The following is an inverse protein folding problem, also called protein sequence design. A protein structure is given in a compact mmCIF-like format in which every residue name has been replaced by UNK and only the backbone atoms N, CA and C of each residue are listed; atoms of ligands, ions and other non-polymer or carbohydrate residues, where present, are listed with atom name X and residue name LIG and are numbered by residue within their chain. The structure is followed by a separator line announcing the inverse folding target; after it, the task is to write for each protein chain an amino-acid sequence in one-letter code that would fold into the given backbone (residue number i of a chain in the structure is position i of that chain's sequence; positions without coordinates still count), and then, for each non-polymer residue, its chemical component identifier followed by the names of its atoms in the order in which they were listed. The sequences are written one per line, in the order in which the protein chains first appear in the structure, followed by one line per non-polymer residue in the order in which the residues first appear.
data_IF_548173236276
#
_entry.id   IF_548173236276
#
_cell.length_a   1.000
_cell.length_b   1.000
_cell.length_c   1.000
_cell.angle_alpha   90.00
_cell.angle_beta   90.00
_cell.angle_gamma   90.00
#
_symmetry.space_group_name_H-M   'P 1'
#
loop_
_entity.id
_entity.type
_entity.pdbx_description
1 polymer ?
#
# COMPACT_ATOMS: atom_id res chain seq x y z
N UNK A 1 3.79 13.74 -27.11
CA UNK A 1 3.59 14.50 -26.30
C UNK A 1 4.57 15.11 -25.52
N UNK A 2 4.93 16.33 -25.03
CA UNK A 2 5.82 16.51 -24.11
C UNK A 2 5.66 16.28 -22.68
N UNK A 3 5.85 15.63 -22.04
CA UNK A 3 5.91 15.83 -20.68
C UNK A 3 6.46 15.48 -19.62
N UNK A 4 5.85 16.38 -18.53
CA UNK A 4 6.77 16.34 -16.55
C UNK A 4 6.09 15.58 -15.73
N UNK A 5 7.45 14.75 -15.17
CA UNK A 5 7.04 14.22 -14.22
C UNK A 5 7.72 14.50 -12.72
N UNK A 6 6.45 14.78 -12.04
CA UNK A 6 6.76 15.44 -10.94
C UNK A 6 6.63 14.45 -9.74
N UNK A 7 7.03 14.50 -8.76
CA UNK A 7 7.44 13.51 -7.92
C UNK A 7 8.00 12.59 -7.85
N UNK A 8 8.73 12.40 -9.06
CA UNK A 8 8.82 11.23 -10.42
C UNK A 8 9.63 9.49 -9.54
N UNK A 9 10.35 9.73 -8.15
CA UNK A 9 11.05 8.52 -7.79
C UNK A 9 11.62 7.68 -8.58
N UNK A 10 11.85 6.65 -9.17
CA UNK A 10 12.99 6.16 -10.28
C UNK A 10 11.85 5.90 -11.53
N UNK A 11 10.62 6.61 -11.68
CA UNK A 11 10.27 7.15 -13.18
C UNK A 11 9.33 6.37 -13.61
N UNK A 12 8.32 5.69 -12.81
CA UNK A 12 7.23 5.24 -13.04
C UNK A 12 6.39 5.46 -14.13
N UNK A 13 5.94 6.83 -14.07
CA UNK A 13 5.19 7.78 -15.10
C UNK A 13 6.25 7.57 -16.25
N UNK A 14 7.25 7.73 -16.40
CA UNK A 14 8.20 8.13 -17.39
C UNK A 14 8.49 7.18 -18.19
N UNK A 15 8.76 5.55 -17.50
CA UNK A 15 8.60 4.71 -18.10
C UNK A 15 7.62 4.29 -18.73
N UNK A 16 6.15 4.44 -18.65
CA UNK A 16 4.93 4.15 -19.19
C UNK A 16 4.43 5.30 -20.84
N UNK A 17 5.01 6.45 -20.18
CA UNK A 17 5.27 7.45 -21.62
C UNK A 17 5.92 7.63 -22.59
N UNK A 18 6.99 6.81 -21.95
CA UNK A 18 8.02 6.58 -23.05
C UNK A 18 7.58 5.31 -24.06
N UNK A 19 7.43 4.43 -23.49
CA UNK A 19 6.59 3.42 -24.24
C UNK A 19 5.25 3.95 -24.98
N UNK A 20 4.46 4.75 -25.12
CA UNK A 20 4.12 5.15 -25.53
C UNK A 20 4.31 7.03 -27.03
N UNK A 21 5.95 6.56 -26.85
CA UNK A 21 6.12 7.52 -27.70
C UNK A 21 6.42 9.01 -27.35
N UNK A 22 5.72 9.62 -25.85
CA UNK A 22 6.20 10.65 -25.36
C UNK A 22 7.18 11.22 -24.74
N UNK A 23 7.42 12.37 -24.91
CA UNK A 23 9.25 13.01 -24.45
C UNK A 23 8.63 13.78 -23.28
N UNK A 24 10.00 13.05 -22.31
CA UNK A 24 10.18 13.55 -21.28
C UNK A 24 10.70 14.81 -21.23
N UNK A 25 10.28 16.16 -20.85
CA UNK A 25 10.82 17.15 -20.77
C UNK A 25 12.09 18.00 -19.41
N UNK A 26 11.17 17.25 -18.30
CA UNK A 26 11.80 17.48 -16.86
C UNK A 26 11.07 16.96 -16.17
N UNK A 27 12.10 16.08 -15.16
CA UNK A 27 11.44 15.27 -13.83
C UNK A 27 12.09 16.14 -12.63
N UNK A 28 11.61 16.02 -11.56
CA UNK A 28 11.93 16.12 -10.20
C UNK A 28 11.28 15.25 -9.08
N UNK A 29 12.79 15.02 -7.89
CA UNK A 29 12.19 14.17 -6.97
C UNK A 29 13.52 14.72 -5.78
N UNK A 30 12.68 14.57 -4.55
CA UNK A 30 13.21 15.42 -3.37
C UNK A 30 14.45 14.48 -2.59
N UNK A 31 14.21 12.87 -2.68
CA UNK A 31 14.87 11.76 -2.85
C UNK A 31 16.30 11.81 -3.58
N UNK A 32 17.23 11.90 -3.15
CA UNK A 32 18.30 11.90 -3.95
C UNK A 32 18.70 10.37 -4.65
N UNK A 33 18.60 9.51 -3.77
CA UNK A 33 18.49 7.73 -3.96
C UNK A 33 17.63 7.49 -5.19
N UNK A 34 16.22 8.23 -5.03
CA UNK A 34 15.57 8.21 -6.59
C UNK A 34 15.51 8.41 -7.26
N UNK A 35 16.75 9.81 -7.61
CA UNK A 35 16.82 10.67 -8.35
C UNK A 35 17.92 9.52 -9.04
N UNK A 36 18.62 9.71 -8.31
CA UNK A 36 19.84 9.00 -8.84
C UNK A 36 19.40 7.85 -9.84
N UNK A 37 18.62 6.64 -9.77
CA UNK A 37 18.06 5.38 -9.99
C UNK A 37 17.03 6.15 -11.49
N UNK A 38 16.95 6.99 -11.02
CA UNK A 38 15.90 8.03 -12.03
C UNK A 38 16.99 8.33 -13.31
N UNK A 39 18.17 9.01 -13.18
CA UNK A 39 19.04 9.54 -14.20
C UNK A 39 19.95 8.54 -14.64
N UNK A 40 20.21 7.37 -14.06
CA UNK A 40 20.42 5.81 -14.41
C UNK A 40 19.91 5.16 -15.86
N UNK A 41 18.83 5.50 -15.42
CA UNK A 41 17.59 4.61 -16.36
C UNK A 41 17.34 5.75 -17.89
N UNK A 42 17.00 7.02 -17.46
CA UNK A 42 16.41 7.85 -18.22
C UNK A 42 17.24 9.28 -18.79
N UNK A 43 18.00 9.54 -17.72
CA UNK A 43 19.17 10.26 -17.88
C UNK A 43 18.62 12.08 -16.99
N UNK A 44 19.16 13.38 -17.84
CA UNK A 44 18.31 14.14 -16.97
C UNK A 44 17.39 14.63 -18.29
N UNK A 45 16.26 14.73 -17.87
CA UNK A 45 15.24 15.26 -18.93
C UNK A 45 15.42 16.96 -19.00
N UNK A 46 15.70 17.35 -20.23
CA UNK A 46 15.57 18.70 -20.42
C UNK A 46 17.08 19.47 -20.05
N UNK A 47 17.66 18.59 -19.94
CA UNK A 47 19.68 18.50 -19.10
C UNK A 47 19.50 19.12 -17.74
N UNK A 48 18.04 19.26 -17.14
CA UNK A 48 18.03 19.67 -15.74
C UNK A 48 18.76 18.13 -14.59
N UNK A 49 18.94 18.32 -13.41
CA UNK A 49 19.24 17.78 -12.58
C UNK A 49 17.83 17.03 -11.66
N UNK A 50 17.30 15.98 -11.61
CA UNK A 50 16.31 15.26 -11.04
C UNK A 50 16.07 15.46 -9.77
N UNK A 51 17.59 15.20 -9.11
CA UNK A 51 17.17 16.02 -7.46
C UNK A 51 17.13 17.20 -7.50
N UNK A 52 16.13 18.01 -7.08
CA UNK A 52 15.91 18.89 -6.78
C UNK A 52 14.08 19.25 -6.19
N UNK A 53 14.05 19.97 -5.35
CA UNK A 53 12.71 20.68 -4.64
C UNK A 53 11.72 21.03 -5.99
N UNK A 54 10.66 20.70 -6.05
CA UNK A 54 9.87 21.66 -7.14
C UNK A 54 9.76 23.11 -6.85
N UNK A 55 9.53 23.07 -5.71
CA UNK A 55 9.36 24.95 -5.26
C UNK A 55 10.36 25.67 -5.56
N UNK A 56 11.39 25.44 -5.66
CA UNK A 56 13.10 26.02 -6.24
C UNK A 56 13.10 26.24 -7.69
N UNK A 57 12.87 25.28 -8.29
CA UNK A 57 12.80 25.54 -9.61
C UNK A 57 11.42 25.31 -10.30
N UNK A 58 10.69 25.76 -9.61
CA UNK A 58 9.03 25.83 -10.31
C UNK A 58 9.16 26.93 -11.59
N UNK A 59 9.87 27.98 -11.91
CA UNK A 59 9.82 29.14 -12.79
C UNK A 59 10.92 28.74 -13.68
N UNK A 60 11.50 27.21 -13.94
CA UNK A 60 12.45 27.08 -14.94
C UNK A 60 11.97 26.00 -15.64
N UNK A 61 10.52 25.21 -15.04
CA UNK A 61 10.37 24.33 -15.76
C UNK A 61 9.55 24.31 -17.04
N UNK A 62 9.90 23.84 -18.23
CA UNK A 62 10.04 24.06 -19.46
C UNK A 62 8.08 23.80 -19.76
N UNK A 63 7.79 24.46 -20.76
CA UNK A 63 6.35 24.05 -21.00
C UNK A 63 6.09 23.01 -21.71
N UNK A 64 5.00 22.44 -21.62
CA UNK A 64 4.58 20.85 -21.49
C UNK A 64 2.96 20.54 -22.14
N UNK A 65 2.60 19.47 -22.97
CA UNK A 65 1.48 19.18 -22.82
C UNK A 65 1.08 18.33 -21.87
N UNK A 66 1.69 17.29 -21.14
CA UNK A 66 1.08 16.82 -20.06
C UNK A 66 1.89 17.41 -18.48
N UNK A 67 1.06 17.16 -17.41
CA UNK A 67 1.97 17.21 -16.14
C UNK A 67 1.17 15.45 -15.84
N UNK A 68 2.15 15.25 -15.37
CA UNK A 68 2.22 13.61 -14.24
C UNK A 68 2.67 14.08 -12.96
N UNK A 69 1.96 13.26 -11.94
CA UNK A 69 2.49 13.72 -10.52
C UNK A 69 1.92 12.61 -9.91
N UNK A 70 2.64 11.90 -8.90
CA UNK A 70 2.22 10.58 -8.01
C UNK A 70 2.64 11.35 -6.62
N UNK A 71 1.95 12.71 -6.54
CA UNK A 71 2.16 13.55 -5.23
C UNK A 71 1.96 12.68 -3.57
N UNK A 72 2.52 12.94 -3.06
CA UNK A 72 2.29 12.28 -1.15
C UNK A 72 1.48 12.99 -0.79
N UNK A 73 0.23 12.28 -0.29
CA UNK A 73 -0.92 12.86 0.45
C UNK A 73 -0.53 13.37 1.50
N UNK A 74 -0.88 15.05 1.43
CA UNK A 74 -0.24 15.79 2.64
C UNK A 74 -1.74 16.18 2.94
N UNK A 75 -2.29 16.68 4.33
CA UNK A 75 -3.31 17.73 4.98
C UNK A 75 -3.48 19.02 4.06
N UNK A 76 -4.57 19.42 4.04
CA UNK A 76 -5.03 20.26 3.56
C UNK A 76 -5.19 21.15 4.50
N UNK A 77 -4.52 22.65 4.65
CA UNK A 77 -5.11 23.48 5.35
C UNK A 77 -6.78 23.99 6.05
N UNK A 78 -6.68 24.14 7.20
CA UNK A 78 -8.18 24.52 7.21
C UNK A 78 -8.55 25.71 7.58
N UNK A 79 -7.77 26.77 6.71
CA UNK A 79 -8.14 28.17 6.93
C UNK A 79 -9.25 28.58 6.21
N UNK A 80 -10.18 28.97 6.69
CA UNK A 80 -11.16 30.28 6.01
C UNK A 80 -12.18 30.18 4.65
N UNK A 81 -13.52 29.85 5.30
CA UNK A 81 -14.01 29.27 4.11
C UNK A 81 -14.64 30.95 3.30
N UNK A 82 -13.57 31.77 3.40
CA UNK A 82 -14.05 33.38 2.55
C UNK A 82 -13.10 33.56 1.36
N UNK A 83 -11.88 32.66 1.19
CA UNK A 83 -10.93 33.09 0.30
C UNK A 83 -11.09 31.96 -1.00
N UNK A 84 -12.06 31.11 -1.42
CA UNK A 84 -11.96 30.13 -2.27
C UNK A 84 -10.83 29.40 -2.17
N UNK A 85 -11.31 28.30 -2.92
CA UNK A 85 -10.36 26.70 -2.89
C UNK A 85 -8.94 26.78 -3.31
N UNK A 86 -8.37 27.69 -4.14
CA UNK A 86 -6.84 28.07 -3.62
C UNK A 86 -6.40 28.25 -2.80
N UNK A 87 -6.88 28.74 -1.85
CA UNK A 87 -6.13 29.20 -0.23
C UNK A 87 -6.34 27.92 0.44
N UNK A 88 -6.85 27.23 0.18
CA UNK A 88 -6.83 25.40 1.40
C UNK A 88 -6.19 24.86 0.95
N UNK A 89 -5.73 24.86 -0.48
CA UNK A 89 -4.31 23.97 -1.19
C UNK A 89 -2.65 24.74 -1.06
N UNK A 90 -2.93 25.94 -0.63
CA UNK A 90 -1.26 27.01 -0.12
C UNK A 90 -0.90 26.08 0.81
N UNK A 91 0.67 25.48 0.33
CA UNK A 91 1.81 25.05 1.21
C UNK A 91 1.68 23.64 0.88
N UNK A 92 0.59 23.09 0.18
CA UNK A 92 0.34 21.89 -0.27
C UNK A 92 1.37 21.21 -1.74
N UNK A 93 1.98 20.31 -1.86
CA UNK A 93 2.72 20.00 -3.32
C UNK A 93 1.50 19.78 -4.71
N UNK A 94 0.44 19.34 -4.50
CA UNK A 94 -0.93 19.61 -4.97
C UNK A 94 -1.12 21.19 -5.40
N UNK A 95 -0.55 22.36 -4.47
CA UNK A 95 -0.73 23.71 -5.07
C UNK A 95 0.30 24.04 -5.87
N UNK A 96 1.45 23.38 -5.61
CA UNK A 96 2.51 23.25 -6.87
C UNK A 96 2.16 23.07 -8.47
N UNK A 97 1.64 22.17 -7.96
CA UNK A 97 0.98 20.82 -9.53
C UNK A 97 0.00 22.35 -10.02
N UNK A 98 -0.99 22.99 -9.36
CA UNK A 98 -1.22 24.14 -9.80
C UNK A 98 -1.13 25.35 -10.47
N UNK A 99 -0.04 25.47 -9.65
CA UNK A 99 0.83 26.37 -10.46
C UNK A 99 1.24 26.80 -11.73
N UNK A 100 1.86 25.30 -11.96
CA UNK A 100 2.43 24.69 -13.13
C UNK A 100 1.40 24.84 -14.15
N UNK A 101 0.24 24.33 -13.58
CA UNK A 101 -1.03 24.24 -14.78
C UNK A 101 -1.80 25.44 -15.00
N UNK A 102 -1.71 26.63 -14.30
CA UNK A 102 -2.47 27.55 -14.68
C UNK A 102 -1.49 28.51 -15.37
N UNK A 103 -0.04 28.41 -15.17
CA UNK A 103 0.78 29.06 -15.91
C UNK A 103 1.36 28.38 -17.65
N UNK A 104 1.28 27.00 -17.33
CA UNK A 104 1.49 26.42 -18.67
C UNK A 104 0.64 25.82 -19.33
N UNK A 105 -0.89 25.81 -18.59
CA UNK A 105 -2.12 25.28 -19.52
C UNK A 105 -1.81 24.34 -20.72
N UNK A 106 -1.14 22.88 -19.67
CA UNK A 106 -1.39 21.69 -20.44
C UNK A 106 -2.53 21.27 -20.86
N UNK A 107 -2.53 20.16 -21.78
CA UNK A 107 -3.43 19.81 -22.53
C UNK A 107 -4.17 18.63 -21.35
N UNK A 108 -3.42 17.96 -20.73
CA UNK A 108 -4.03 17.09 -19.42
C UNK A 108 -2.53 16.82 -18.79
N UNK A 109 -3.87 16.60 -16.75
CA UNK A 109 -2.63 16.49 -15.95
C UNK A 109 -3.52 15.10 -15.27
N UNK A 110 -1.97 14.26 -15.12
CA UNK A 110 -2.90 13.11 -14.97
C UNK A 110 -2.09 12.72 -13.59
N UNK A 111 -2.61 12.54 -12.43
CA UNK A 111 -2.60 12.32 -10.90
C UNK A 111 -2.79 11.14 -10.69
N UNK A 112 -1.39 10.45 -9.61
CA UNK A 112 -2.19 8.99 -8.88
C UNK A 112 -1.62 9.56 -7.18
N UNK A 113 -2.78 8.58 -6.62
CA UNK A 113 -2.54 9.07 -4.85
C UNK A 113 -2.86 7.55 -4.36
N UNK A 114 -3.13 7.50 -2.99
CA UNK A 114 -3.54 6.41 -2.36
C UNK A 114 -5.09 6.25 -2.37
N UNK A 115 -5.76 5.40 -1.58
CA UNK A 115 -7.12 5.42 -2.27
C UNK A 115 -7.82 6.31 -0.78
N UNK A 116 -7.15 6.56 0.43
CA UNK A 116 -7.31 7.40 1.03
C UNK A 116 -7.52 8.73 1.27
N UNK A 117 -6.96 9.31 0.23
CA UNK A 117 -7.32 10.29 -0.51
C UNK A 117 -8.66 10.80 -1.01
N UNK A 118 -9.54 10.02 -1.40
CA UNK A 118 -11.06 9.92 -1.67
C UNK A 118 -12.05 9.82 -0.32
N UNK A 119 -11.71 9.55 0.89
CA UNK A 119 -11.85 9.04 1.77
C UNK A 119 -11.44 10.28 3.08
N UNK A 120 -10.29 11.57 2.81
CA UNK A 120 -9.39 11.98 3.50
C UNK A 120 -10.74 13.03 3.78
N UNK A 121 -10.59 13.20 5.57
CA UNK A 121 -11.56 14.50 5.87
C UNK A 121 -13.19 14.40 5.84
N UNK A 122 -13.18 12.76 5.56
CA UNK A 122 -14.81 13.05 4.95
C UNK A 122 -14.83 13.01 3.64
N UNK A 123 -14.55 13.10 2.90
CA UNK A 123 -14.41 13.14 1.46
C UNK A 123 -14.12 14.85 1.20
N UNK A 124 -14.05 15.53 2.11
CA UNK A 124 -13.08 16.89 1.79
C UNK A 124 -12.22 17.37 1.18
N UNK A 125 -11.43 16.84 1.07
CA UNK A 125 -9.62 16.82 0.53
C UNK A 125 -10.44 16.45 -0.98
N UNK A 126 -11.03 15.61 -1.47
CA UNK A 126 -11.08 14.96 -2.79
C UNK A 126 -11.97 16.43 -3.51
N UNK A 127 -13.05 16.58 -2.50
CA UNK A 127 -14.12 18.33 -2.94
C UNK A 127 -12.97 19.08 -3.24
N UNK A 128 -11.86 19.50 -2.35
CA UNK A 128 -11.34 20.38 -2.56
C UNK A 128 -10.35 20.41 -3.82
N UNK A 129 -9.31 19.27 -4.07
CA UNK A 129 -9.02 19.02 -5.24
C UNK A 129 -10.11 19.51 -6.73
N UNK A 130 -10.94 18.75 -6.90
CA UNK A 130 -11.43 18.57 -7.71
C UNK A 130 -12.27 20.32 -8.28
N UNK A 131 -12.74 20.86 -7.05
CA UNK A 131 -13.28 21.80 -7.30
C UNK A 131 -12.22 22.97 -8.06
N UNK A 132 -10.89 22.95 -7.36
CA UNK A 132 -9.68 23.60 -7.87
C UNK A 132 -9.12 22.89 -8.83
N UNK A 133 -9.96 22.19 -9.71
CA UNK A 133 -9.13 21.18 -11.20
C UNK A 133 -10.05 22.06 -12.05
N UNK A 134 -11.55 22.47 -11.90
CA UNK A 134 -12.52 22.75 -12.19
C UNK A 134 -12.01 24.34 -12.89
N UNK A 135 -11.40 25.41 -11.10
CA UNK A 135 -11.28 26.34 -11.47
C UNK A 135 -10.16 26.97 -12.28
N UNK A 136 -9.40 26.10 -12.47
CA UNK A 136 -8.26 26.25 -13.60
C UNK A 136 -8.15 25.65 -14.90
N UNK A 137 -9.84 25.53 -15.16
CA UNK A 137 -10.41 25.24 -16.58
C UNK A 137 -10.17 23.60 -17.06
N UNK A 138 -10.11 22.71 -16.41
CA UNK A 138 -10.04 21.68 -16.97
C UNK A 138 -11.33 20.38 -16.23
N UNK A 139 -11.77 19.81 -17.23
CA UNK A 139 -12.68 18.64 -16.89
C UNK A 139 -11.63 17.59 -16.08
N UNK A 140 -12.52 16.84 -15.75
CA UNK A 140 -11.74 16.15 -14.40
C UNK A 140 -12.73 14.10 -14.44
N UNK A 141 -11.71 13.73 -14.23
CA UNK A 141 -12.41 12.00 -14.63
C UNK A 141 -11.37 11.43 -13.01
N UNK A 142 -12.23 10.48 -12.16
CA UNK A 142 -11.18 9.82 -11.33
C UNK A 142 -11.85 8.40 -11.29
N UNK A 143 -10.77 7.36 -11.23
CA UNK A 143 -11.74 6.07 -10.45
C UNK A 143 -10.30 5.60 -9.63
N UNK A 144 -10.80 4.43 -8.65
CA UNK A 144 -9.54 3.62 -7.50
C UNK A 144 -9.36 2.40 -8.19
N UNK A 145 -8.60 2.02 -8.77
CA UNK A 145 -8.35 0.91 -9.75
C UNK A 145 -7.18 -0.02 -8.99
N UNK A 146 -7.13 -1.11 -9.18
CA UNK A 146 -5.91 -2.32 -8.72
C UNK A 146 -5.15 -2.80 -9.85
N UNK A 147 -4.41 -3.45 -9.97
CA UNK A 147 -3.19 -3.70 -10.55
C UNK A 147 -3.94 -5.64 -11.42
N UNK A 148 -4.02 -5.72 -10.34
CA UNK A 148 -4.44 -7.24 -10.52
C UNK A 148 -5.52 -7.36 -11.52
N UNK A 149 -6.49 -6.41 -11.61
CA UNK A 149 -7.80 -6.78 -12.59
C UNK A 149 -7.77 -6.12 -13.92
N UNK A 150 -6.27 -6.23 -14.21
CA UNK A 150 -5.19 -5.84 -15.37
C UNK A 150 -3.84 -6.20 -15.86
N UNK A 151 -4.22 -7.73 -15.45
CA UNK A 151 -3.32 -8.53 -15.90
C UNK A 151 -1.70 -8.18 -14.67
N UNK A 152 -1.67 -7.77 -14.10
CA UNK A 152 -0.51 -7.37 -12.71
C UNK A 152 -0.64 -8.51 -11.71
N UNK A 153 0.35 -9.15 -11.35
CA UNK A 153 0.44 -9.97 -10.35
C UNK A 153 -0.10 -9.24 -8.72
N UNK A 154 -0.28 -7.96 -8.81
CA UNK A 154 -0.27 -7.17 -7.66
C UNK A 154 -1.49 -6.31 -6.96
N UNK A 155 -2.54 -6.48 -5.89
CA UNK A 155 -3.19 -5.93 -4.95
C UNK A 155 -2.73 -4.52 -5.11
N UNK A 156 -2.89 -3.69 -5.24
CA UNK A 156 -2.40 -2.67 -4.92
C UNK A 156 -3.36 -1.26 -5.35
N UNK A 157 -4.11 -0.94 -4.73
CA UNK A 157 -4.98 0.15 -4.86
C UNK A 157 -4.54 1.74 -4.63
N UNK A 158 -5.12 2.52 -6.40
CA UNK A 158 -4.53 3.45 -6.32
C UNK A 158 -5.74 4.42 -7.05
N UNK A 159 -6.22 5.95 -6.40
CA UNK A 159 -6.88 6.56 -7.35
C UNK A 159 -5.97 7.00 -8.28
N UNK A 160 -6.68 7.04 -9.20
CA UNK A 160 -6.02 7.91 -10.65
C UNK A 160 -7.07 9.07 -10.46
N UNK A 161 -6.03 10.07 -11.52
CA UNK A 161 -7.34 11.16 -11.62
C UNK A 161 -6.72 11.71 -13.36
N UNK A 162 -8.06 11.79 -14.24
CA UNK A 162 -7.40 12.54 -15.26
C UNK A 162 -7.99 13.78 -15.31
N UNK A 163 -7.31 14.64 -15.83
CA UNK A 163 -8.14 16.09 -16.21
C UNK A 163 -7.30 16.55 -17.59
N UNK A 164 -8.65 16.89 -18.00
CA UNK A 164 -8.23 17.29 -19.53
C UNK A 164 -8.74 18.54 -19.89
N UNK A 165 -7.74 19.50 -20.70
CA UNK A 165 -8.69 21.07 -20.49
C UNK A 165 -9.74 21.27 -21.09
N UNK A 166 -10.48 22.44 -20.86
CA UNK A 166 -11.68 22.53 -21.34
C UNK A 166 -12.00 22.44 -22.94
N UNK A 167 -11.49 22.95 -23.42
CA UNK A 167 -11.11 23.05 -25.02
C UNK A 167 -10.68 22.08 -25.85
N UNK A 168 -10.44 20.94 -25.09
CA UNK A 168 -10.00 20.00 -25.61
C UNK A 168 -10.89 18.37 -25.32
N UNK A 169 -12.11 18.82 -24.97
CA UNK A 169 -12.78 17.66 -23.75
C UNK A 169 -13.89 17.80 -25.37
N UNK A 170 -14.01 15.97 -25.25
CA UNK A 170 -15.18 15.54 -26.23
C UNK A 170 -16.55 15.57 -26.32
N UNK A 171 -17.59 15.56 -27.19
CA UNK A 171 -18.57 15.09 -26.69
C UNK A 171 -18.97 13.96 -26.31
N UNK A 172 -18.04 13.25 -25.95
CA UNK A 172 -18.32 11.61 -25.21
C UNK A 172 -17.41 11.98 -24.00
N UNK A 173 -17.67 10.96 -23.04
CA UNK A 173 -16.60 10.86 -21.68
C UNK A 173 -15.82 10.01 -21.78
N UNK A 174 -14.78 10.47 -21.00
CA UNK A 174 -13.54 9.58 -21.07
C UNK A 174 -13.62 8.47 -19.72
N UNK A 175 -13.26 7.35 -20.73
CA UNK A 175 -13.29 6.23 -19.88
C UNK A 175 -12.17 5.48 -19.82
N UNK A 176 -11.93 4.95 -18.51
CA UNK A 176 -11.03 4.26 -17.86
C UNK A 176 -10.73 2.94 -18.43
N UNK A 177 -9.49 2.20 -18.29
CA UNK A 177 -9.29 0.81 -19.10
C UNK A 177 -10.76 -0.46 -18.32
N UNK A 178 -10.91 -0.84 -18.82
CA UNK A 178 -12.02 -1.88 -18.80
C UNK A 178 -11.22 -2.99 -17.58
N UNK A 179 -12.03 -3.28 -16.45
CA UNK A 179 -11.16 -4.53 -15.25
C UNK A 179 -11.78 -5.79 -16.09
N UNK A 180 -10.52 -6.84 -16.14
CA UNK A 180 -11.26 -8.19 -16.67
C UNK A 180 -10.10 -9.21 -15.58
N UNK A 181 -11.19 -10.45 -15.95
CA UNK A 181 -10.24 -11.24 -14.79
C UNK A 181 -9.38 -12.26 -15.85
N UNK A 182 -8.09 -11.96 -15.09
CA UNK A 182 -6.81 -12.68 -15.47
C UNK A 182 -6.31 -13.82 -14.56
N UNK A 183 -6.95 -14.97 -14.94
CA UNK A 183 -5.71 -16.23 -14.11
C UNK A 183 -3.86 -16.15 -14.68
N UNK A 184 -3.80 -15.29 -13.15
CA UNK A 184 -2.33 -14.37 -12.74
C UNK A 184 -2.03 -15.92 -12.37
N UNK A 185 -0.42 -16.01 -12.75
CA UNK A 185 0.46 -16.95 -12.26
C UNK A 185 1.69 -16.33 -12.10
N UNK A 186 1.83 -15.71 -10.32
CA UNK A 186 2.87 -15.33 -9.76
C UNK A 186 4.19 -15.59 -10.38
N UNK A 187 4.26 -17.06 -10.31
CA UNK A 187 5.84 -17.68 -10.34
C UNK A 187 6.27 -16.64 -11.52
N UNK A 188 5.93 -16.02 -12.53
CA UNK A 188 5.78 -15.72 -13.91
C UNK A 188 6.79 -14.22 -13.54
N UNK A 189 6.66 -13.63 -12.49
CA UNK A 189 7.97 -12.52 -11.83
C UNK A 189 8.67 -13.21 -10.88
N UNK A 190 8.67 -14.26 -10.83
CA UNK A 190 10.04 -15.07 -9.70
C UNK A 190 10.90 -15.94 -10.82
N UNK A 191 12.31 -15.71 -9.57
CA UNK A 191 13.21 -15.60 -10.43
C UNK A 191 13.46 -17.30 -9.74
N UNK A 192 14.44 -18.36 -10.76
CA UNK A 192 14.48 -19.80 -10.23
C UNK A 192 15.64 -19.80 -9.34
N UNK A 193 16.82 -19.36 -9.62
CA UNK A 193 18.02 -19.17 -8.93
C UNK A 193 18.57 -17.96 -8.39
N UNK A 194 18.40 -17.75 -7.07
CA UNK A 194 18.30 -16.27 -6.20
C UNK A 194 19.37 -16.14 -5.22
N UNK A 195 20.21 -15.25 -4.81
CA UNK A 195 21.41 -15.50 -4.05
C UNK A 195 20.62 -15.58 -2.73
N UNK A 196 21.38 -16.60 -1.84
CA UNK A 196 20.61 -17.03 -0.19
C UNK A 196 20.48 -16.03 0.43
N UNK A 197 21.32 -14.96 0.03
CA UNK A 197 20.69 -13.84 1.19
C UNK A 197 19.31 -13.56 1.45
N UNK A 198 18.48 -13.66 0.62
CA UNK A 198 17.15 -13.75 0.26
C UNK A 198 16.26 -14.92 1.20
N UNK A 199 16.96 -15.98 1.55
CA UNK A 199 16.12 -17.27 1.89
C UNK A 199 16.40 -16.36 3.83
N UNK A 200 14.68 -17.50 4.08
CA UNK A 200 14.48 -17.05 5.43
C UNK A 200 15.46 -17.33 6.67
N UNK A 201 15.47 -16.61 7.56
CA UNK A 201 16.40 -16.61 8.40
C UNK A 201 15.71 -17.81 9.34
N UNK A 202 16.54 -18.46 10.45
CA UNK A 202 16.29 -19.46 11.42
C UNK A 202 14.90 -18.90 12.49
N UNK A 203 15.06 -17.80 12.35
CA UNK A 203 14.21 -17.00 13.69
C UNK A 203 12.64 -17.05 12.67
N UNK A 204 12.37 -16.81 11.44
CA UNK A 204 11.04 -16.56 10.49
C UNK A 204 10.43 -17.72 9.92
N UNK A 205 11.53 -19.12 9.99
CA UNK A 205 11.45 -20.44 9.89
C UNK A 205 10.71 -21.16 11.06
N UNK A 206 11.30 -20.77 12.43
CA UNK A 206 10.84 -21.08 13.85
C UNK A 206 9.55 -20.61 14.05
N UNK A 207 9.17 -19.33 13.66
CA UNK A 207 7.75 -18.72 13.80
C UNK A 207 6.65 -19.66 12.96
N UNK A 208 6.64 -19.53 11.31
CA UNK A 208 6.15 -19.89 10.77
C UNK A 208 6.08 -21.73 11.00
N UNK A 209 7.09 -22.64 11.23
CA UNK A 209 6.66 -23.95 11.70
C UNK A 209 5.74 -23.83 13.07
N UNK A 210 5.67 -22.88 14.01
CA UNK A 210 5.04 -22.66 15.20
C UNK A 210 3.39 -22.43 14.83
N UNK A 211 2.89 -21.38 13.85
CA UNK A 211 1.90 -21.58 13.07
C UNK A 211 1.59 -22.15 12.20
N UNK A 212 1.79 -23.32 11.19
CA UNK A 212 1.97 -24.43 10.22
C UNK A 212 1.25 -25.70 11.18
N UNK A 213 2.12 -25.37 12.63
CA UNK A 213 1.51 -26.74 13.76
C UNK A 213 -0.24 -26.23 13.59
N UNK A 214 -0.03 -24.94 14.15
CA UNK A 214 -0.99 -24.50 14.78
C UNK A 214 -2.29 -24.07 13.95
N UNK A 215 -2.32 -23.84 12.34
CA UNK A 215 -3.29 -24.24 10.94
C UNK A 215 -3.63 -25.77 11.09
N UNK A 216 -2.24 -26.54 11.23
CA UNK A 216 -3.28 -28.24 11.00
C UNK A 216 -3.80 -28.33 12.36
N UNK A 217 -3.75 -27.93 13.46
CA UNK A 217 -4.80 -28.73 14.49
C UNK A 217 -5.64 -27.90 15.10
N UNK A 218 -5.75 -26.56 15.12
CA UNK A 218 -7.05 -25.94 15.16
C UNK A 218 -8.09 -26.13 14.53
N UNK A 219 -9.11 -26.01 15.22
CA UNK A 219 -10.42 -26.15 14.23
C UNK A 219 -10.24 -27.41 13.16
N UNK A 220 -9.89 -28.85 13.74
CA UNK A 220 -9.30 -29.20 12.53
C UNK A 220 -10.51 -29.79 11.46
N UNK A 221 -11.88 -30.02 12.00
CA UNK A 221 -13.09 -30.25 11.30
C UNK A 221 -13.84 -29.33 10.72
N UNK A 222 -13.08 -27.71 11.10
CA UNK A 222 -14.20 -26.48 10.44
C UNK A 222 -12.89 -25.56 9.80
N UNK A 223 -13.69 -24.42 9.19
CA UNK A 223 -13.14 -23.61 8.93
C UNK A 223 -12.18 -23.03 9.66
N UNK A 224 -10.99 -22.47 9.15
CA UNK A 224 -10.20 -21.35 10.18
C UNK A 224 -10.66 -20.31 10.48
N UNK A 225 -10.21 -19.29 11.36
CA UNK A 225 -11.07 -18.36 11.29
C UNK A 225 -10.49 -17.48 10.63
N UNK A 226 -11.35 -16.39 10.12
CA UNK A 226 -11.71 -15.21 9.31
C UNK A 226 -11.25 -14.08 10.14
N UNK A 227 -11.04 -13.75 11.56
CA UNK A 227 -10.07 -12.73 12.22
C UNK A 227 -8.96 -12.90 12.71
N UNK A 228 -8.11 -12.13 13.27
CA UNK A 228 -6.89 -12.12 13.62
C UNK A 228 -6.69 -12.88 14.54
N UNK A 229 -5.86 -13.96 14.56
CA UNK A 229 -5.49 -14.90 15.73
C UNK A 229 -4.65 -14.18 16.55
N UNK A 230 -4.83 -14.16 17.77
CA UNK A 230 -3.95 -13.10 19.10
C UNK A 230 -3.46 -13.93 20.03
N UNK A 231 -2.25 -14.58 20.22
CA UNK A 231 -1.89 -15.75 20.92
C UNK A 231 -2.07 -14.81 22.50
N UNK A 232 -1.61 -13.83 22.31
CA UNK A 232 -1.60 -13.04 24.15
C UNK A 232 -3.46 -13.04 24.35
N UNK A 233 -4.44 -13.45 23.51
CA UNK A 233 -5.52 -13.92 24.06
C UNK A 233 -5.68 -14.97 25.07
N UNK A 234 -4.96 -15.99 24.89
CA UNK A 234 -5.36 -17.28 25.10
C UNK A 234 -4.76 -17.34 26.93
N UNK A 235 -4.01 -16.67 26.99
CA UNK A 235 -3.61 -16.76 28.44
C UNK A 235 -4.98 -15.93 29.15
N UNK A 236 -5.48 -15.84 30.45
CA UNK A 236 -6.69 -15.18 30.86
C UNK A 236 -7.94 -15.44 31.20
N UNK A 237 -8.27 -16.24 32.16
CA UNK A 237 -9.87 -16.21 32.31
C UNK A 237 -10.98 -15.09 32.68
N UNK A 238 -10.10 -14.10 32.59
CA UNK A 238 -11.40 -12.60 32.69
C UNK A 238 -11.71 -12.33 31.52
N UNK A 239 -12.88 -11.88 32.20
CA UNK A 239 -13.77 -11.48 31.10
C UNK A 239 -13.16 -9.93 31.32
N UNK A 240 -13.66 -9.37 30.41
CA UNK A 240 -12.99 -7.56 29.59
C UNK A 240 -14.17 -7.02 30.64
N UNK A 241 -13.69 -6.17 31.42
CA UNK A 241 -14.22 -5.18 31.65
C UNK A 241 -15.25 -4.73 31.24
N UNK A 242 -17.02 -4.46 32.14
CA UNK A 242 -17.70 -3.85 30.90
C UNK A 242 -17.41 -2.45 31.23
N UNK A 243 -17.98 -2.04 32.42
CA UNK A 243 -17.88 -0.33 32.57
C UNK A 243 -16.59 -0.15 33.36
N UNK A 244 -15.27 0.36 33.10
CA UNK A 244 -14.63 1.06 33.64
C UNK A 244 -15.13 2.22 35.01
N UNK A 245 -15.54 2.78 34.91
CA UNK A 245 -16.24 3.84 35.96
C UNK A 245 -16.24 2.79 37.23
N UNK A 246 -16.58 1.89 37.10
CA UNK A 246 -16.56 1.10 38.75
C UNK A 246 -15.39 0.94 39.26
N UNK A 247 -14.24 0.56 38.83
CA UNK A 247 -12.98 0.30 39.09
C UNK A 247 -12.20 1.77 39.13
N UNK A 248 -11.37 1.29 41.00
CA UNK A 248 -10.62 2.48 41.86
C UNK A 248 -9.06 2.52 40.76
N UNK A 249 -8.46 3.64 41.32
CA UNK A 249 -7.30 4.18 40.84
C UNK A 249 -6.28 2.65 40.08
N UNK A 250 -5.85 2.20 41.45
CA UNK A 250 -4.97 1.20 41.32
C UNK A 250 -5.56 -0.74 40.49
N UNK A 251 -6.47 -0.55 40.68
CA UNK A 251 -7.76 -1.78 39.56
C UNK A 251 -7.23 -1.09 38.60
N UNK A 252 -7.69 0.19 37.96
CA UNK A 252 -7.62 0.53 36.58
C UNK A 252 -5.86 0.09 36.09
N UNK A 253 -4.92 1.38 36.84
CA UNK A 253 -3.56 0.75 37.05
C UNK A 253 -3.14 -0.36 36.31
N UNK A 254 -3.83 -1.32 37.66
CA UNK A 254 -3.53 -2.42 37.01
C UNK A 254 -3.73 -3.51 36.45
N UNK A 255 -5.25 -3.08 35.73
CA UNK A 255 -5.59 -3.37 34.22
C UNK A 255 -4.95 -2.92 33.02
N UNK A 256 -4.25 -1.51 33.13
CA UNK A 256 -3.59 -1.21 31.94
C UNK A 256 -2.13 -1.76 31.68
N UNK A 257 -1.83 -1.85 32.85
CA UNK A 257 -0.13 -2.49 33.05
C UNK A 257 -0.10 -3.70 32.20
N UNK A 258 -1.66 -4.92 32.57
CA UNK A 258 -1.52 -5.76 32.10
C UNK A 258 -2.32 -5.82 30.72
N UNK A 259 -2.61 -4.68 30.42
CA UNK A 259 -3.03 -4.88 28.90
C UNK A 259 -2.11 -4.28 28.14
N UNK A 260 -1.55 -3.61 28.42
CA UNK A 260 -0.12 -2.79 27.97
C UNK A 260 1.18 -4.12 28.00
N UNK A 261 0.98 -4.90 28.39
CA UNK A 261 1.98 -6.32 28.24
C UNK A 261 1.31 -7.05 27.47
N UNK A 262 0.19 -7.04 27.13
CA UNK A 262 0.04 -7.98 25.50
C UNK A 262 -0.37 -6.66 24.77
N UNK A 263 0.19 -6.13 24.58
CA UNK A 263 -0.14 -4.98 23.37
C UNK A 263 -1.26 -4.40 22.83
N UNK A 264 -2.38 -4.74 23.98
CA UNK A 264 -3.37 -4.31 23.50
C UNK A 264 -3.68 -2.85 23.87
N UNK A 265 -2.94 -1.98 24.71
CA UNK A 265 -2.79 -0.36 25.08
C UNK A 265 -1.40 -0.49 24.70
N UNK A 266 -1.04 0.73 25.23
CA UNK A 266 -0.06 2.12 25.06
C UNK A 266 0.12 1.97 27.10
N UNK A 267 1.53 1.75 27.55
CA UNK A 267 2.04 1.59 28.84
C UNK A 267 1.43 2.35 29.52
N UNK A 268 0.53 2.38 31.39
CA UNK A 268 0.06 3.70 31.82
C UNK A 268 0.97 3.92 32.49
N UNK A 269 0.55 5.38 33.02
CA UNK A 269 1.46 5.81 34.37
C UNK A 269 0.42 5.83 35.55
N UNK A 270 1.07 5.62 36.73
CA UNK A 270 0.88 5.98 38.37
C UNK A 270 0.41 7.50 38.41
N UNK A 271 0.87 8.53 37.50
CA UNK A 271 0.39 9.88 37.27
C UNK A 271 -0.79 10.25 36.86
N UNK A 272 -1.74 9.33 36.05
CA UNK A 272 -2.67 9.26 35.64
C UNK A 272 -3.90 9.88 36.70
N UNK A 273 -4.60 10.51 36.74
CA UNK A 273 -6.33 10.63 37.16
C UNK A 273 -6.73 9.43 36.20
N UNK A 274 -7.96 9.28 37.26
CA UNK A 274 -9.54 8.38 37.23
C UNK A 274 -9.52 8.54 35.29
N UNK A 275 -10.33 9.66 34.87
CA UNK A 275 -9.95 9.62 33.04
C UNK A 275 -9.15 9.52 32.47
N UNK A 276 -7.77 9.82 32.75
CA UNK A 276 -6.92 9.71 31.75
C UNK A 276 -6.20 8.23 31.36
N UNK A 277 -6.87 7.33 32.68
CA UNK A 277 -6.22 5.99 32.91
C UNK A 277 -8.03 5.32 31.85
N UNK A 278 -8.74 5.57 32.12
CA UNK A 278 -10.36 5.21 31.49
C UNK A 278 -10.45 5.32 30.11
N UNK A 279 -9.51 6.60 29.67
CA UNK A 279 -9.19 7.09 28.36
C UNK A 279 -8.07 6.05 27.64
N UNK A 280 -7.04 5.78 28.38
CA UNK A 280 -5.91 5.09 27.63
C UNK A 280 -6.45 3.51 27.68
N UNK A 281 -6.86 3.30 28.74
CA UNK A 281 -7.25 1.83 28.74
C UNK A 281 -8.37 1.13 27.74
N UNK A 282 -9.39 2.48 27.54
CA UNK A 282 -10.09 1.98 26.92
C UNK A 282 -10.26 1.37 25.19
N UNK A 283 -10.67 -0.04 25.47
CA UNK A 283 -10.38 -0.79 24.27
C UNK A 283 -11.75 -0.32 23.20
N UNK A 284 -11.15 -0.13 21.68
CA UNK A 284 -12.41 0.26 20.72
C UNK A 284 -13.13 -1.05 20.90
N UNK A 285 -14.38 -1.00 20.31
CA UNK A 285 -15.34 -2.07 19.98
C UNK A 285 -14.89 -3.07 19.22
N UNK A 286 -14.24 -2.95 18.54
CA UNK A 286 -13.73 -3.84 17.33
C UNK A 286 -12.83 -4.70 17.97
N UNK A 287 -12.00 -3.74 18.90
CA UNK A 287 -10.76 -4.72 19.27
C UNK A 287 -11.25 -5.83 20.73
N UNK A 288 -12.58 -5.43 21.40
CA UNK A 288 -13.22 -6.19 22.37
C UNK A 288 -13.31 -7.37 21.27
N UNK A 289 -13.86 -7.01 20.24
CA UNK A 289 -14.68 -8.03 19.88
C UNK A 289 -13.45 -9.07 19.00
N UNK A 290 -12.48 -8.78 18.71
CA UNK A 290 -11.46 -10.07 18.64
C UNK A 290 -11.02 -10.20 19.57
N UNK A 291 -10.69 -9.89 20.70
CA UNK A 291 -10.22 -10.67 21.85
C UNK A 291 -11.45 -11.45 22.61
N UNK A 292 -12.56 -11.41 22.53
CA UNK A 292 -13.70 -12.74 22.69
C UNK A 292 -13.59 -13.43 21.45
N UNK A 293 -13.55 -13.34 20.09
CA UNK A 293 -13.31 -14.25 19.34
C UNK A 293 -12.22 -15.52 19.81
N UNK A 294 -11.11 -14.88 19.99
CA UNK A 294 -9.76 -14.91 20.14
C UNK A 294 -10.03 -16.21 21.41
N UNK A 295 -10.86 -15.35 23.01
CA UNK A 295 -10.64 -16.05 23.73
C UNK A 295 -11.80 -17.54 23.49
N UNK A 296 -13.11 -17.38 22.82
CA UNK A 296 -13.59 -18.00 22.19
C UNK A 296 -12.80 -19.55 21.18
N UNK A 297 -12.14 -19.32 20.82
CA UNK A 297 -10.81 -20.20 19.92
C UNK A 297 -10.30 -20.94 20.95
N UNK A 298 -9.59 -20.16 21.92
CA UNK A 298 -8.65 -20.75 22.74
C UNK A 298 -9.83 -21.86 24.01
N UNK A 299 -10.64 -21.34 24.39
CA UNK A 299 -11.94 -22.53 25.08
C UNK A 299 -12.17 -23.65 24.42
N UNK A 300 -12.16 -23.42 22.75
CA UNK A 300 -12.84 -24.64 22.02
C UNK A 300 -11.90 -25.48 21.49
N UNK A 301 -10.43 -24.84 21.57
CA UNK A 301 -9.37 -25.84 21.29
C UNK A 301 -8.35 -25.81 22.61
N UNK A 302 -8.42 -25.59 23.48
CA UNK A 302 -7.94 -25.57 25.35
C UNK A 302 -6.66 -26.56 24.88
N UNK A 303 -7.25 -27.87 24.75
CA UNK A 303 -6.14 -29.20 24.82
C UNK A 303 -5.34 -28.96 23.66
N UNK A 304 -5.29 -29.16 23.05
CA UNK A 304 -4.72 -28.45 21.96
C UNK A 304 -3.55 -27.35 22.07
N UNK A 305 -4.03 -25.70 22.47
CA UNK A 305 -3.31 -24.66 22.63
C UNK A 305 -2.40 -24.75 23.82
N UNK A 306 -3.25 -25.23 24.59
CA UNK A 306 -2.07 -25.47 25.79
C UNK A 306 -0.83 -26.16 25.71
N UNK A 307 -1.13 -26.99 25.13
CA UNK A 307 0.50 -27.91 24.74
C UNK A 307 1.46 -27.42 23.49
N UNK A 308 0.26 -26.57 22.60
CA UNK A 308 1.21 -25.60 21.32
C UNK A 308 1.77 -24.38 22.00
N UNK A 309 1.15 -23.67 23.13
CA UNK A 309 1.81 -22.76 23.46
C UNK A 309 3.44 -23.06 24.25
N UNK A 310 2.96 -23.78 25.45
CA UNK A 310 4.45 -24.80 25.98
C UNK A 310 5.17 -24.97 24.51
N UNK A 311 5.12 -25.98 23.73
CA UNK A 311 6.19 -26.38 22.66
C UNK A 311 6.53 -25.58 22.28
N UNK A 312 6.01 -24.46 21.77
CA UNK A 312 6.72 -23.48 21.34
C UNK A 312 6.88 -22.03 22.01
N UNK A 313 6.97 -22.00 23.68
CA UNK A 313 7.39 -21.05 24.28
C UNK A 313 7.03 -19.92 23.98
N UNK A 314 5.52 -19.52 23.04
CA UNK A 314 4.69 -18.41 22.67
C UNK A 314 4.77 -17.58 23.27
N UNK A 315 4.30 -17.34 24.51
CA UNK A 315 3.97 -16.52 25.94
C UNK A 315 5.20 -16.44 27.05
N UNK A 316 6.31 -17.38 26.54
CA UNK A 316 7.37 -17.40 27.75
C UNK A 316 7.99 -15.78 27.37
N UNK A 317 8.55 -15.66 28.42
CA UNK A 317 9.37 -14.80 29.12
C UNK A 317 10.80 -14.64 29.71
N UNK A 318 11.55 -14.45 29.29
CA UNK A 318 13.36 -14.72 29.02
C UNK A 318 13.37 -14.20 30.72
N UNK A 319 14.29 -14.01 31.84
CA UNK A 319 14.52 -13.78 33.35
C UNK A 319 14.19 -12.08 33.31
N UNK A 320 14.87 -11.82 32.36
CA UNK A 320 14.86 -10.56 31.63
C UNK A 320 13.77 -9.64 31.41
N UNK A 321 12.29 -10.35 31.39
CA UNK A 321 11.22 -9.77 31.25
C UNK A 321 10.82 -9.68 29.62
N UNK A 322 12.13 -9.97 29.11
CA UNK A 322 11.84 -10.04 27.25
C UNK A 322 11.05 -11.48 26.70
N UNK A 323 10.31 -10.83 25.95
CA UNK A 323 9.48 -11.96 25.29
C UNK A 323 10.06 -13.13 24.52
N UNK A 324 10.17 -14.28 24.37
CA UNK A 324 11.13 -15.27 23.74
C UNK A 324 10.85 -15.42 22.47
N UNK A 325 9.31 -14.86 21.82
CA UNK A 325 8.82 -14.66 20.45
C UNK A 325 8.75 -13.09 20.56
N UNK A 326 8.82 -12.32 19.89
CA UNK A 326 8.56 -10.85 19.64
C UNK A 326 6.88 -10.95 19.34
N UNK A 327 6.19 -9.75 20.59
CA UNK A 327 4.94 -9.70 20.08
C UNK A 327 4.25 -9.63 18.96
N UNK A 328 4.73 -9.46 17.77
CA UNK A 328 4.47 -9.12 17.02
C UNK A 328 4.42 -10.44 16.24
N UNK A 329 4.60 -11.61 16.28
CA UNK A 329 4.76 -12.96 15.72
C UNK A 329 4.09 -13.72 16.34
N UNK A 330 3.29 -13.27 17.65
CA UNK A 330 2.21 -14.17 18.25
C UNK A 330 0.76 -13.44 18.22
N UNK A 331 0.93 -12.56 16.97
CA UNK A 331 -0.04 -12.14 16.20
C UNK A 331 0.08 -13.12 14.64
N UNK A 332 -1.33 -13.13 13.88
CA UNK A 332 -1.38 -14.19 12.89
C UNK A 332 -3.03 -13.39 12.14
N UNK A 333 -2.25 -13.09 10.86
CA UNK A 333 -3.78 -12.67 9.94
C UNK A 333 -3.75 -14.00 9.10
N UNK A 334 -5.05 -14.65 8.91
CA UNK A 334 -5.31 -15.35 7.66
C UNK A 334 -6.01 -15.39 7.22
N UNK A 335 -5.53 -15.03 6.07
CA UNK A 335 -6.32 -14.19 4.80
C UNK A 335 -6.37 -15.23 3.61
N UNK A 336 -5.40 -16.61 2.97
CA UNK A 336 -5.51 -17.46 2.31
C UNK A 336 -6.53 -17.99 1.96
N UNK A 337 -7.95 -18.35 2.51
CA UNK A 337 -8.90 -18.42 2.61
C UNK A 337 -9.44 -19.78 3.57
N UNK A 338 -10.65 -20.38 3.37
CA UNK A 338 -10.83 -21.47 4.63
C UNK A 338 -10.47 -22.68 4.73
N UNK A 339 -9.97 -23.19 3.06
CA UNK A 339 -10.17 -24.73 3.29
C UNK A 339 -8.29 -24.64 3.15
N UNK A 340 -7.13 -23.98 2.62
CA UNK A 340 -5.60 -23.86 2.67
C UNK A 340 -5.76 -24.15 4.18
N UNK A 341 -4.66 -24.85 4.41
CA UNK A 341 -4.63 -25.40 6.23
C UNK A 341 -2.77 -24.79 5.83
N UNK A 342 -1.85 -24.83 5.34
CA UNK A 342 -0.81 -24.73 5.07
C UNK A 342 0.17 -23.35 4.81
N UNK A 343 1.29 -23.12 5.51
CA UNK A 343 1.59 -21.49 5.11
C UNK A 343 2.27 -21.93 3.82
N UNK A 344 2.98 -22.97 3.35
CA UNK A 344 3.80 -22.98 2.22
C UNK A 344 3.47 -23.07 0.92
N UNK A 345 2.27 -22.66 0.99
CA UNK A 345 1.47 -22.45 -0.33
C UNK A 345 1.12 -21.09 -0.65
N UNK A 346 1.46 -19.72 0.35
CA UNK A 346 1.15 -18.61 0.57
C UNK A 346 1.96 -17.78 0.69
N UNK A 347 1.54 -16.75 0.47
CA UNK A 347 2.75 -15.46 0.71
C UNK A 347 2.06 -14.60 1.99
N UNK A 348 3.09 -14.40 2.81
CA UNK A 348 3.52 -13.38 4.16
C UNK A 348 4.33 -12.18 4.02
N UNK A 349 3.72 -11.63 5.11
CA UNK A 349 4.34 -10.29 5.33
C UNK A 349 4.55 -10.86 6.60
N UNK A 350 6.00 -10.36 6.99
CA UNK A 350 6.24 -9.77 8.17
C UNK A 350 6.07 -8.30 8.97
N UNK A 351 4.66 -8.28 9.73
CA UNK A 351 4.58 -7.04 9.77
C UNK A 351 4.50 -6.53 11.47
N UNK A 352 4.74 -5.06 11.60
CA UNK A 352 4.65 -5.02 13.13
C UNK A 352 3.49 -5.26 13.99
N UNK A 353 2.34 -5.25 13.06
CA UNK A 353 0.78 -5.55 14.19
C UNK A 353 0.73 -7.20 13.81
N UNK A 354 1.73 -8.21 13.28
CA UNK A 354 1.81 -9.54 13.30
C UNK A 354 2.04 -9.78 11.74
N UNK A 355 1.88 -11.23 11.95
CA UNK A 355 2.26 -12.40 10.24
C UNK A 355 0.98 -12.36 9.69
N UNK A 356 1.07 -11.84 8.32
CA UNK A 356 -0.01 -11.46 7.77
C UNK A 356 0.26 -12.98 5.92
N UNK A 357 -0.63 -13.14 6.27
CA UNK A 357 -0.75 -14.34 4.92
C UNK A 357 -2.02 -14.65 4.06
N UNK A 358 -1.30 -14.16 3.06
CA UNK A 358 -2.33 -13.78 1.55
C UNK A 358 -2.37 -15.22 0.99
N UNK A 359 -3.30 -15.43 -0.06
CA UNK A 359 -3.59 -16.90 -0.88
C UNK A 359 -2.22 -16.41 -2.20
N UNK A 360 -1.84 -17.25 -2.26
CA UNK A 360 -0.26 -17.24 -3.51
C UNK A 360 -0.80 -16.96 -4.57
N UNK A 361 -1.94 -16.46 -4.85
CA UNK A 361 -2.31 -15.86 -6.57
C UNK A 361 -1.75 -14.21 -6.72
N UNK A 362 -2.11 -13.40 -5.81
CA UNK A 362 -0.98 -12.10 -5.68
C UNK A 362 -0.32 -11.79 -5.08
N UNK A 363 0.46 -10.48 -5.09
CA UNK A 363 1.35 -10.24 -4.59
C UNK A 363 0.64 -9.01 -3.48
N UNK A 364 0.95 -8.67 -2.26
CA UNK A 364 0.64 -7.39 -1.31
C UNK A 364 1.22 -6.51 -2.09
N UNK A 365 0.52 -5.49 -1.62
CA UNK A 365 0.88 -3.99 -2.32
C UNK A 365 2.50 -3.92 -1.16
N UNK A 366 3.61 -3.50 -2.18
CA UNK A 366 4.77 -2.94 -2.05
C UNK A 366 4.74 -1.63 -0.80
N UNK A 367 4.94 -1.68 0.01
CA UNK A 367 5.16 -0.97 0.53
C UNK A 367 6.34 0.05 1.40
N UNK A 368 6.71 1.52 1.33
CA UNK A 368 8.00 1.59 1.47
C UNK A 368 8.83 1.39 2.91
N UNK A 369 8.47 0.49 3.58
CA UNK A 369 8.91 -0.13 5.02
C UNK A 369 9.21 -1.43 4.25
N UNK A 370 10.05 -1.78 5.59
CA UNK A 370 10.49 -2.91 5.47
C UNK A 370 9.49 -4.50 5.37
N UNK A 371 9.00 -4.57 5.01
CA UNK A 371 7.62 -5.58 4.65
C UNK A 371 7.27 -6.38 3.73
N UNK A 372 8.87 -6.73 3.27
CA UNK A 372 8.97 -7.31 1.92
C UNK A 372 8.23 -8.84 1.89
N UNK A 373 7.50 -8.98 0.99
CA UNK A 373 6.92 -10.70 0.67
C UNK A 373 8.01 -11.79 0.85
N UNK A 374 6.96 -12.99 1.45
CA UNK A 374 7.88 -13.69 1.32
C UNK A 374 7.12 -15.12 0.80
N UNK A 375 7.72 -15.57 -0.05
CA UNK A 375 7.22 -16.73 -0.92
C UNK A 375 7.31 -18.28 -0.37
N UNK A 376 6.18 -18.59 0.45
CA UNK A 376 6.15 -19.87 1.30
C UNK A 376 6.67 -21.00 0.66
N UNK A 377 6.69 -21.40 -0.38
CA UNK A 377 6.75 -22.29 -0.95
C UNK A 377 8.30 -22.42 -1.68
N UNK A 378 8.74 -21.32 -1.59
CA UNK A 378 10.60 -20.89 -2.13
C UNK A 378 11.43 -20.53 -0.36
N UNK A 379 10.31 -20.86 0.39
CA UNK A 379 10.91 -19.97 1.94
C UNK A 379 11.81 -18.84 1.27
N UNK A 380 11.36 -18.05 0.91
CA UNK A 380 12.84 -16.66 1.09
C UNK A 380 11.90 -15.57 0.63
N UNK A 381 12.45 -14.41 0.60
CA UNK A 381 12.09 -13.30 0.30
C UNK A 381 11.95 -13.20 -1.38
N UNK A 382 11.00 -12.23 -1.71
CA UNK A 382 11.20 -11.46 -2.94
C UNK A 382 12.20 -10.95 -3.43
N UNK A 383 13.13 -10.83 -3.96
CA UNK A 383 14.38 -9.82 -4.93
C UNK A 383 13.57 -8.54 -4.76
N UNK A 384 14.84 -7.51 -4.94
CA UNK A 384 14.18 -6.02 -5.92
C UNK A 384 14.17 -6.46 -7.19
N UNK A 385 14.53 -7.57 -7.77
CA UNK A 385 13.93 -7.42 -9.67
C UNK A 385 13.09 -7.89 -9.74
N UNK A 386 12.72 -8.62 -8.59
CA UNK A 386 10.99 -9.79 -8.90
C UNK A 386 9.59 -8.11 -8.47
N UNK A 387 10.24 -7.78 -7.60
CA UNK A 387 9.76 -6.62 -6.91
C UNK A 387 9.59 -5.55 -8.02
N UNK A 388 10.35 -5.15 -8.94
CA UNK A 388 10.36 -4.46 -9.87
C UNK A 388 9.22 -5.17 -11.19
N UNK A 389 9.54 -6.04 -11.20
CA UNK A 389 8.71 -7.08 -12.43
C UNK A 389 6.94 -6.51 -11.64
N UNK A 390 7.07 -6.70 -10.23
CA UNK A 390 5.88 -6.55 -9.88
C UNK A 390 4.94 -5.34 -10.08
N UNK A 391 6.03 -3.98 -10.50
CA UNK A 391 5.15 -3.24 -10.42
C UNK A 391 5.28 -2.70 -12.16
N UNK A 392 5.68 -3.72 -12.98
CA UNK A 392 5.96 -3.39 -14.47
C UNK A 392 7.07 -2.76 -14.98
N UNK A 393 8.08 -2.59 -14.11
CA UNK A 393 8.61 -2.09 -14.92
C UNK A 393 9.61 -2.76 -15.14
N UNK A 394 10.42 -3.14 -16.73
CA UNK A 394 11.27 -3.35 -17.26
C UNK A 394 12.61 -4.22 -17.75
N UNK A 395 12.67 -4.61 -16.23
CA UNK A 395 13.81 -4.79 -15.86
C UNK A 395 14.64 -5.99 -16.18
N UNK A 396 14.05 -7.00 -17.69
CA UNK A 396 14.38 -7.91 -18.33
C UNK A 396 14.63 -7.36 -19.61
N UNK A 397 14.12 -6.26 -20.35
CA UNK A 397 14.68 -5.42 -21.28
C UNK A 397 13.75 -6.04 -22.49
N UNK A 398 12.43 -6.25 -22.24
CA UNK A 398 11.35 -6.75 -23.07
C UNK A 398 10.78 -5.67 -24.07
N UNK A 399 11.04 -4.66 -23.94
CA UNK A 399 10.22 -3.18 -24.22
C UNK A 399 11.84 -2.37 -25.00
N UNK A 400 12.83 -2.61 -24.73
CA UNK A 400 14.23 -1.99 -24.95
C UNK A 400 15.33 -2.37 -23.66
N UNK A 401 15.83 -1.33 -23.21
CA UNK A 401 17.20 -1.17 -22.71
C UNK A 401 16.41 -1.32 -20.94
N UNK A 402 17.15 -2.65 -20.24
CA UNK A 402 16.67 -2.99 -19.17
C UNK A 402 16.96 -1.59 -18.31
N UNK A 403 15.64 -1.86 -17.29
CA UNK A 403 15.31 -1.01 -15.86
C UNK A 403 16.68 -1.23 -15.05
N UNK A 404 17.46 -0.10 -14.42
CA UNK A 404 18.47 -0.40 -13.93
C UNK A 404 18.04 -0.25 -12.34
N UNK A 405 17.99 -1.24 -11.25
CA UNK A 405 17.83 -0.29 -10.25
C UNK A 405 19.13 0.19 -9.46
N UNK A 406 19.29 0.62 -7.78
CA UNK A 406 20.00 0.98 -7.41
C UNK A 406 21.07 -0.28 -6.84
N UNK A 407 21.74 0.06 -6.44
CA UNK A 407 23.24 -1.23 -5.85
C UNK A 407 22.61 -1.34 -3.92
N UNK A 408 21.41 -0.72 -3.46
CA UNK A 408 21.11 -0.99 -2.59
C UNK A 408 20.01 -1.71 -2.31
N UNK A 409 19.27 -3.19 -2.14
CA UNK A 409 18.36 -3.73 -1.80
C UNK A 409 17.12 -2.43 -0.87
N UNK A 410 18.05 -2.86 0.11
CA UNK A 410 17.24 -1.64 1.16
C UNK A 410 16.13 -0.29 0.21
N UNK A 411 17.15 0.09 -0.31
CA UNK A 411 16.50 1.74 -0.83
C UNK A 411 15.45 1.23 -2.18
N UNK A 412 16.16 0.28 -2.98
CA UNK A 412 15.54 -1.02 -4.20
C UNK A 412 13.62 -1.03 -3.46
N UNK A 413 13.96 -1.83 -2.54
CA UNK A 413 12.78 -1.73 -1.74
C UNK A 413 11.57 -0.55 -1.16
N UNK A 414 12.11 0.41 -1.00
CA UNK A 414 11.59 1.58 -0.47
C UNK A 414 11.16 2.16 -2.20
N UNK A 415 11.87 2.30 -2.85
CA UNK A 415 11.72 2.98 -4.24
C UNK A 415 10.39 2.50 -4.86
N UNK A 416 10.65 1.24 -4.76
CA UNK A 416 9.72 0.39 -5.31
C UNK A 416 8.02 0.15 -4.80
N UNK A 417 8.28 0.34 -3.48
CA UNK A 417 7.12 0.74 -2.46
C UNK A 417 6.42 1.74 -3.01
N UNK A 418 7.15 2.62 -3.08
CA UNK A 418 6.66 4.18 -3.38
C UNK A 418 6.14 4.34 -4.80
N UNK A 419 7.14 3.34 -5.93
CA UNK A 419 6.49 3.59 -7.10
C UNK A 419 5.30 3.57 -7.65
N UNK A 420 4.84 4.27 -8.78
CA UNK A 420 3.42 3.97 -9.45
C UNK A 420 3.59 2.68 -10.49
N UNK A 421 2.52 1.79 -10.34
CA UNK A 421 2.74 0.86 -11.42
C UNK A 421 2.56 1.41 -12.76
N UNK A 422 3.56 0.82 -13.82
CA UNK A 422 4.15 0.96 -15.07
C UNK A 422 3.22 0.74 -16.07
N UNK A 423 2.29 -0.46 -15.96
CA UNK A 423 1.06 -0.77 -16.75
C UNK A 423 -0.07 -0.26 -16.71
N UNK A 424 -0.47 -0.07 -15.18
CA UNK A 424 -1.47 1.16 -15.15
C UNK A 424 -1.21 2.28 -15.47
N UNK A 425 -0.42 3.40 -15.31
CA UNK A 425 -0.15 4.10 -16.22
C UNK A 425 -0.05 4.02 -17.62
N UNK A 426 0.56 3.04 -18.46
CA UNK A 426 0.30 2.97 -19.58
C UNK A 426 -0.86 2.66 -19.88
N UNK A 427 -1.53 1.78 -19.53
CA UNK A 427 -2.85 2.06 -20.03
C UNK A 427 -4.03 2.80 -19.76
N UNK A 428 -3.75 3.68 -19.18
CA UNK A 428 -4.69 4.62 -18.82
C UNK A 428 -4.11 6.44 -19.57
N UNK A 429 -2.65 6.20 -19.74
CA UNK A 429 -2.13 7.02 -20.69
C UNK A 429 -3.13 6.71 -22.00
N UNK A 430 -2.61 5.71 -22.65
CA UNK A 430 -3.12 4.88 -24.05
C UNK A 430 -4.65 5.17 -24.26
N UNK A 431 -5.62 5.44 -22.74
CA UNK A 431 -7.09 6.12 -23.01
C UNK A 431 -6.87 7.49 -23.15
N UNK A 432 -5.85 7.99 -22.50
CA UNK A 432 -6.19 9.47 -22.56
C UNK A 432 -5.65 9.70 -24.03
N UNK A 433 -4.07 8.76 -24.28
CA UNK A 433 -4.16 9.65 -26.19
C UNK A 433 -5.35 9.08 -27.25
N UNK A 434 -5.75 7.96 -27.43
CA UNK A 434 -7.06 7.81 -28.04
C UNK A 434 -8.41 9.07 -27.54
N UNK A 435 -8.80 9.56 -26.19
CA UNK A 435 -9.70 10.46 -26.15
C UNK A 435 -9.21 11.78 -26.94
N UNK A 436 -8.15 12.13 -26.90
CA UNK A 436 -7.69 13.13 -26.87
C UNK A 436 -7.55 13.25 -28.63
N UNK A 437 -7.66 12.04 -29.30
CA UNK A 437 -7.68 11.72 -31.32
C UNK A 437 -9.00 11.93 -31.14
N UNK A 438 -10.09 11.81 -30.33
CA UNK A 438 -11.10 11.51 -31.08
C UNK A 438 -12.30 10.32 -30.88
N UNK A 439 -11.15 9.23 -30.67
CA UNK A 439 -11.40 7.93 -30.55
C UNK A 439 -12.25 7.53 -29.48
N UNK A 440 -13.48 7.15 -29.59
CA UNK A 440 -14.80 6.71 -28.44
C UNK A 440 -14.57 5.13 -28.51
N UNK A 441 -14.01 5.00 -27.57
CA UNK A 441 -13.66 3.54 -26.84
C UNK A 441 -15.02 3.00 -26.26
N UNK A 442 -15.93 2.45 -27.27
CA UNK A 442 -17.06 1.74 -26.68
C UNK A 442 -16.83 1.10 -25.59
N UNK A 443 -17.31 0.53 -24.65
CA UNK A 443 -17.67 -1.00 -23.69
C UNK A 443 -17.98 -2.09 -24.79
N UNK A 444 -17.57 -2.58 -25.13
CA UNK A 444 -17.69 -3.86 -25.96
C UNK A 444 -18.56 -4.89 -24.78
N UNK A 445 -20.08 -4.80 -25.35
CA UNK A 445 -20.65 -5.78 -24.47
C UNK A 445 -19.93 -7.00 -25.45
N UNK A 446 -19.26 -7.48 -24.33
CA UNK A 446 -18.88 -8.93 -25.10
C UNK A 446 -20.42 -10.15 -24.70
N UNK A 447 -21.25 -10.04 -26.05
CA UNK A 447 -22.26 -11.10 -26.22
C UNK A 447 -21.72 -12.45 -25.60
N UNK A 448 -21.83 -13.53 -24.70
CA UNK A 448 -21.55 -14.21 -24.51
C UNK A 448 -22.17 -15.14 -25.71
N UNK A 449 -22.03 -15.28 -26.72
CA UNK A 449 -22.91 -15.99 -27.68
C UNK A 449 -22.81 -17.89 -26.89
N UNK A 450 -23.26 -18.26 -25.91
CA UNK A 450 -24.07 -19.62 -25.72
C UNK A 450 -23.58 -20.35 -26.96
N UNK A 451 -22.68 -20.96 -27.30
CA UNK A 451 -22.64 -21.84 -28.30
C UNK A 451 -22.86 -23.17 -27.76
N UNK A 452 -23.77 -24.02 -28.05
CA UNK A 452 -24.47 -25.32 -27.66
C UNK A 452 -22.86 -26.50 -27.66
#
# INVERSE_FOLDING_TARGET
MRFVDLFCGIGGFHAALHRLGHECVFATDIDSHAATVYESNWGKPGGFSVHCDIREVIDEIPSMDIICAGFPCQPFSKSGSQEGFGDQTRGTLFHDICILAEKHKPSVIFLENVPNLVAHDKGNTMKVIEARIEEMGYKHWWKIISPHNYGTCQTRKRVYIVCIRNDLVQDFDFTFPKERHYDLDIRTVLDENVDEKYSMNEDELYWLNMWEEFLKNVNKDTKLPGHPIWADCFEGNEELPGDLEQYDLDELVRIGNQWANYGWVKPVSNDMNKDQLIKAIGLPSWKQNFIRKNRLLYSNNRKFIDKWLKKWRVLEVSEDGKPFIPVSRTKYEWQAGPTSRTNWENIFQFRPSGIRVKKGNYFPALVAMAQIPVVGWLKRHITPKECARIQDFDVDGNHGKPFVLGDSDQQSYKQLGNAVNVNMIYMIQERIDMYLAGIETFSEQVSISAGV
#
